data_IF_807527276511
#
_entry.id   IF_807527276511
#
_cell.length_a   1.000
_cell.length_b   1.000
_cell.length_c   1.000
_cell.angle_alpha   90.00
_cell.angle_beta   90.00
_cell.angle_gamma   90.00
#
_symmetry.space_group_name_H-M   'P 1'
#
loop_
_entity.id
_entity.type
_entity.pdbx_description
1 polymer ?
#
# COMPACT_ATOMS: atom_id res chain seq x y z
N UNK A 1 54.00 -15.19 2.27
CA UNK A 1 53.14 -14.85 1.92
C UNK A 1 52.12 -13.64 2.01
N UNK A 2 51.49 -13.68 2.71
CA UNK A 2 50.68 -12.57 3.62
C UNK A 2 51.21 -11.23 3.27
N UNK A 3 52.35 -11.02 3.65
CA UNK A 3 53.29 -9.55 3.36
C UNK A 3 53.23 -9.04 2.23
N UNK A 4 53.38 -10.48 0.90
CA UNK A 4 53.54 -9.93 -0.53
C UNK A 4 52.57 -9.17 -0.97
N UNK A 5 51.17 -9.99 -0.59
CA UNK A 5 49.70 -9.43 -0.78
C UNK A 5 49.57 -7.85 -0.66
N UNK A 6 49.99 -7.97 0.48
CA UNK A 6 49.81 -6.50 1.36
C UNK A 6 50.91 -5.52 0.17
N UNK A 7 51.80 -5.35 0.04
CA UNK A 7 52.61 -4.85 -0.99
C UNK A 7 52.67 -4.32 -2.17
N UNK A 8 51.53 -5.49 -2.75
CA UNK A 8 50.69 -5.27 -3.93
C UNK A 8 49.99 -4.46 -3.93
N UNK A 9 49.12 -4.26 -2.50
CA UNK A 9 47.49 -3.71 -2.21
C UNK A 9 46.55 -4.74 -2.80
N UNK A 10 47.10 -6.15 -2.56
CA UNK A 10 45.80 -6.93 -3.47
C UNK A 10 45.34 -7.53 -2.23
N UNK A 11 45.91 -7.52 -0.56
CA UNK A 11 45.60 -7.82 0.70
C UNK A 11 45.63 -7.08 1.28
N UNK A 12 44.63 -6.79 2.55
CA UNK A 12 44.36 -6.48 3.48
C UNK A 12 45.09 -6.83 5.12
N UNK A 13 44.96 -6.49 5.56
CA UNK A 13 45.46 -6.61 7.45
C UNK A 13 44.88 -8.11 7.93
N UNK A 14 45.47 -8.85 8.15
CA UNK A 14 45.23 -9.98 8.76
C UNK A 14 43.99 -9.96 9.38
N UNK A 15 42.85 -10.43 9.42
CA UNK A 15 41.78 -10.18 10.12
C UNK A 15 40.52 -9.20 9.74
N UNK A 16 40.65 -8.48 9.08
CA UNK A 16 39.83 -7.25 7.93
C UNK A 16 39.23 -7.88 6.89
N UNK A 17 39.57 -8.66 6.25
CA UNK A 17 38.79 -9.59 4.78
C UNK A 17 37.17 -9.67 5.38
N UNK A 18 37.12 -10.73 5.76
CA UNK A 18 35.87 -11.34 6.04
C UNK A 18 34.96 -9.79 6.81
N UNK A 19 35.10 -9.53 8.09
CA UNK A 19 34.39 -8.20 8.43
C UNK A 19 34.40 -7.24 7.05
N UNK A 20 34.96 -6.92 6.33
CA UNK A 20 35.04 -5.73 4.86
C UNK A 20 33.82 -6.55 4.28
N UNK A 21 33.73 -7.64 3.74
CA UNK A 21 32.77 -8.55 2.87
C UNK A 21 31.30 -8.66 3.93
N UNK A 22 31.29 -9.22 5.09
CA UNK A 22 29.95 -8.96 5.71
C UNK A 22 29.38 -7.44 5.54
N UNK A 23 30.43 -6.60 6.06
CA UNK A 23 29.70 -5.29 5.81
C UNK A 23 29.14 -4.70 4.78
N UNK A 24 30.19 -5.05 3.57
CA UNK A 24 29.63 -4.72 2.15
C UNK A 24 28.34 -5.06 1.71
N UNK A 25 28.04 -6.70 2.03
CA UNK A 25 26.89 -7.54 1.56
C UNK A 25 25.90 -6.81 2.83
N UNK A 26 25.90 -6.21 3.94
CA UNK A 26 25.07 -5.90 4.92
C UNK A 26 24.84 -4.41 4.18
N UNK A 27 25.77 -3.63 3.56
CA UNK A 27 24.96 -2.26 2.97
C UNK A 27 24.27 -2.42 1.76
N UNK A 28 24.67 -3.25 1.05
CA UNK A 28 24.20 -3.87 -0.11
C UNK A 28 22.31 -4.60 0.21
N UNK A 29 22.35 -5.24 1.10
CA UNK A 29 21.28 -5.66 1.81
C UNK A 29 21.01 -7.30 1.46
N UNK A 30 22.19 -7.17 1.01
CA UNK A 30 22.38 -8.93 0.09
C UNK A 30 22.28 -10.08 1.34
N UNK A 31 21.75 -11.28 1.21
CA UNK A 31 21.66 -12.35 2.40
C UNK A 31 23.14 -12.64 2.43
N UNK A 32 23.10 -12.55 4.03
CA UNK A 32 24.74 -12.86 4.54
C UNK A 32 25.17 -13.86 4.14
N UNK A 33 26.92 -13.30 3.88
CA UNK A 33 27.31 -14.50 3.66
C UNK A 33 27.93 -15.93 4.47
N UNK A 34 27.50 -17.13 4.19
CA UNK A 34 27.73 -18.13 4.87
C UNK A 34 28.91 -19.23 4.44
N UNK A 35 29.50 -19.00 5.61
CA UNK A 35 30.95 -19.55 6.14
C UNK A 35 31.05 -20.68 7.11
N UNK A 36 31.12 -21.43 6.13
CA UNK A 36 31.31 -23.25 6.97
C UNK A 36 32.12 -24.05 6.28
N UNK A 37 32.19 -24.76 7.08
CA UNK A 37 33.51 -26.32 6.93
C UNK A 37 32.34 -27.40 6.02
N UNK A 38 33.03 -28.00 5.30
CA UNK A 38 32.96 -29.43 4.49
C UNK A 38 33.86 -29.80 5.06
N UNK A 39 33.65 -31.43 5.62
CA UNK A 39 34.42 -32.58 6.07
C UNK A 39 35.00 -33.02 4.66
N UNK A 40 34.20 -33.54 3.70
CA UNK A 40 34.68 -34.43 2.46
C UNK A 40 34.52 -33.59 1.51
N UNK A 41 35.13 -33.27 0.21
CA UNK A 41 36.98 -32.44 0.95
C UNK A 41 36.81 -31.71 1.81
N UNK A 42 37.75 -31.76 2.76
CA UNK A 42 38.11 -30.73 3.21
C UNK A 42 38.47 -29.49 2.99
N UNK A 43 37.44 -28.60 3.40
CA UNK A 43 37.34 -27.33 2.89
C UNK A 43 36.40 -26.35 3.52
N UNK A 44 37.46 -25.02 3.80
CA UNK A 44 36.29 -23.67 4.27
C UNK A 44 35.66 -23.51 3.17
N UNK A 45 34.47 -23.05 2.88
CA UNK A 45 33.24 -22.89 2.07
C UNK A 45 32.75 -21.69 2.37
N UNK A 46 32.90 -20.25 1.40
CA UNK A 46 32.59 -18.54 2.17
C UNK A 46 31.72 -18.74 0.57
N UNK A 47 30.27 -19.40 0.91
CA UNK A 47 29.28 -18.72 -0.05
C UNK A 47 28.89 -17.19 0.22
N UNK A 48 28.74 -16.44 -1.21
CA UNK A 48 28.40 -15.46 -1.23
C UNK A 48 27.34 -15.15 -2.18
N UNK A 49 25.79 -15.02 -1.73
CA UNK A 49 24.92 -14.97 -2.43
C UNK A 49 24.27 -13.52 -3.06
N UNK A 50 24.23 -13.60 -3.75
CA UNK A 50 24.00 -12.06 -4.69
C UNK A 50 22.40 -11.37 -4.66
N UNK A 51 21.99 -12.54 -4.71
CA UNK A 51 20.69 -12.40 -4.03
C UNK A 51 20.06 -11.18 -3.64
N UNK A 52 19.82 -10.04 -4.02
CA UNK A 52 18.98 -8.74 -3.65
C UNK A 52 17.34 -9.55 -3.29
N UNK A 53 17.36 -8.80 -1.62
CA UNK A 53 16.38 -8.85 -1.10
C UNK A 53 15.28 -7.64 -1.51
N UNK A 54 16.10 -6.56 -2.48
CA UNK A 54 15.48 -5.10 -2.83
C UNK A 54 16.08 -5.13 -3.96
N UNK A 55 14.66 -4.89 -5.18
CA UNK A 55 15.22 -4.41 -6.57
C UNK A 55 16.24 -3.44 -6.24
N UNK A 56 17.17 -2.98 -7.12
CA UNK A 56 17.93 -2.63 -7.31
C UNK A 56 17.46 -1.03 -8.02
N UNK A 57 16.12 -0.99 -8.67
CA UNK A 57 15.02 0.51 -8.47
C UNK A 57 15.33 0.85 -7.57
N UNK A 58 14.66 0.11 -6.68
CA UNK A 58 14.42 0.41 -4.81
C UNK A 58 15.49 1.33 -4.12
N UNK A 59 16.34 0.80 -4.83
CA UNK A 59 17.76 1.65 -3.71
C UNK A 59 18.00 3.00 -4.41
N UNK A 60 17.82 2.31 -5.54
CA UNK A 60 18.27 4.11 -6.51
C UNK A 60 17.28 4.89 -6.14
N UNK A 61 16.39 4.62 -6.23
CA UNK A 61 14.97 5.91 -5.88
C UNK A 61 15.28 6.12 -4.40
N UNK A 62 15.97 5.21 -3.69
CA UNK A 62 15.48 6.00 -2.09
C UNK A 62 16.90 6.78 -1.96
N UNK A 63 18.18 6.20 -2.67
CA UNK A 63 19.19 7.18 -2.86
C UNK A 63 18.75 8.96 -3.88
N UNK A 64 18.38 8.61 -4.32
CA UNK A 64 17.69 9.97 -5.39
C UNK A 64 17.20 10.67 -4.27
N UNK A 65 16.09 10.13 -3.81
CA UNK A 65 15.16 10.82 -2.66
C UNK A 65 15.73 11.56 -1.54
N UNK A 66 16.14 10.66 -0.91
CA UNK A 66 16.89 11.36 0.52
C UNK A 66 18.38 10.90 0.72
N UNK A 67 19.06 10.95 -0.39
CA UNK A 67 20.71 10.96 -0.44
C UNK A 67 21.32 10.28 0.82
N UNK A 68 22.03 10.58 1.19
CA UNK A 68 23.60 10.13 2.06
C UNK A 68 22.35 9.76 3.89
N UNK A 69 21.21 10.68 3.91
CA UNK A 69 20.22 10.48 4.74
C UNK A 69 20.32 8.95 5.44
N UNK A 70 19.42 8.02 3.92
CA UNK A 70 19.39 6.87 4.11
C UNK A 70 20.48 5.80 4.92
N UNK A 71 21.66 6.04 4.20
CA UNK A 71 22.56 5.54 4.86
C UNK A 71 22.99 5.02 6.52
N UNK A 72 22.59 6.40 7.32
CA UNK A 72 22.49 6.67 8.51
C UNK A 72 21.39 5.78 9.40
N UNK A 73 20.01 5.19 8.64
CA UNK A 73 19.32 4.56 8.96
C UNK A 73 20.03 3.30 9.22
N UNK A 74 19.36 2.57 11.10
CA UNK A 74 19.54 1.24 11.34
C UNK A 74 18.69 0.33 10.57
N UNK A 75 18.82 -1.09 10.84
CA UNK A 75 18.12 -1.92 10.06
C UNK A 75 16.95 -2.07 9.78
N UNK A 76 16.61 -1.71 11.16
CA UNK A 76 14.91 -1.60 10.77
C UNK A 76 14.05 -0.66 10.00
N UNK A 77 14.91 0.16 10.63
CA UNK A 77 14.34 1.38 9.83
C UNK A 77 14.64 1.91 8.40
N UNK A 78 15.78 0.98 7.89
CA UNK A 78 16.18 1.00 6.77
C UNK A 78 14.71 -0.01 5.94
N UNK A 79 14.74 -1.28 6.71
CA UNK A 79 13.70 -2.66 6.22
C UNK A 79 12.22 -1.61 5.81
N UNK A 80 11.60 -0.99 7.19
CA UNK A 80 10.54 -0.20 6.75
C UNK A 80 10.80 0.71 5.69
N UNK A 81 11.45 1.53 5.20
CA UNK A 81 11.22 2.56 4.31
C UNK A 81 11.62 2.08 3.05
N UNK A 82 12.20 0.79 2.79
CA UNK A 82 12.58 -0.01 1.80
C UNK A 82 11.00 -0.82 2.18
N UNK A 83 9.91 -1.48 2.39
CA UNK A 83 8.89 -1.83 2.30
C UNK A 83 8.30 -0.56 1.71
N UNK A 84 8.41 0.70 2.13
CA UNK A 84 7.15 1.73 1.70
C UNK A 84 7.82 1.80 0.27
N UNK A 85 8.52 2.16 -0.07
CA UNK A 85 9.06 2.18 -1.63
C UNK A 85 8.93 0.97 -2.63
N UNK A 86 8.79 -0.47 -2.03
CA UNK A 86 8.24 -1.21 -2.43
C UNK A 86 6.32 -1.58 -3.65
N UNK A 87 6.26 -1.38 -2.34
CA UNK A 87 4.73 -1.57 -1.15
C UNK A 87 4.09 -0.36 -1.82
N UNK A 88 4.74 1.13 -1.24
CA UNK A 88 3.78 2.23 -1.61
C UNK A 88 3.52 2.79 -0.04
N UNK A 89 2.83 1.78 0.79
CA UNK A 89 2.57 2.26 2.00
C UNK A 89 3.02 0.98 3.01
N UNK A 90 3.39 1.56 4.13
CA UNK A 90 3.13 0.56 5.21
C UNK A 90 2.58 0.70 6.76
N UNK A 91 1.92 0.15 6.86
CA UNK A 91 1.11 0.04 8.84
C UNK A 91 1.76 -0.81 9.67
N UNK A 92 2.00 -0.50 11.10
CA UNK A 92 2.80 -0.78 12.24
C UNK A 92 2.43 -2.65 11.99
N UNK A 93 1.40 -3.20 11.37
CA UNK A 93 1.29 -4.83 11.50
C UNK A 93 2.52 -5.05 10.53
N UNK A 94 2.35 -4.91 8.85
CA UNK A 94 3.31 -4.82 8.03
C UNK A 94 4.77 -5.11 8.90
N UNK A 95 5.04 -3.53 9.57
CA UNK A 95 6.65 -3.13 9.85
C UNK A 95 6.85 -4.16 11.29
N UNK A 96 5.68 -4.97 12.07
CA UNK A 96 6.46 -5.63 12.76
C UNK A 96 6.60 -7.06 12.17
N UNK A 97 5.84 -7.64 11.33
CA UNK A 97 6.42 -8.59 10.05
C UNK A 97 7.80 -8.67 9.55
N UNK A 98 8.34 -7.37 9.18
CA UNK A 98 9.75 -7.31 8.75
C UNK A 98 10.79 -7.41 9.73
N UNK A 99 10.30 -7.32 11.03
CA UNK A 99 11.50 -7.83 11.83
C UNK A 99 11.11 -8.71 12.68
N UNK A 100 11.97 -9.36 13.63
CA UNK A 100 11.93 -10.26 14.80
C UNK A 100 12.20 -9.38 15.69
N UNK A 101 12.50 -8.33 16.05
CA UNK A 101 12.67 -6.86 16.95
C UNK A 101 11.17 -6.90 17.79
N UNK A 102 11.16 -6.59 19.25
CA UNK A 102 9.82 -5.86 19.82
C UNK A 102 9.37 -5.19 18.98
N UNK A 103 7.72 -5.51 18.97
CA UNK A 103 6.70 -4.34 18.42
C UNK A 103 6.86 -3.21 19.46
N UNK A 104 7.23 -2.71 20.47
CA UNK A 104 8.15 -1.64 20.88
C UNK A 104 9.02 -0.51 19.48
N UNK A 105 10.07 -1.67 19.61
CA UNK A 105 11.09 -1.18 18.54
C UNK A 105 10.42 -0.45 17.48
N UNK A 106 9.29 -1.06 16.82
CA UNK A 106 8.26 -0.62 15.50
C UNK A 106 8.16 0.91 16.38
N UNK A 107 7.22 0.79 16.97
CA UNK A 107 6.49 1.69 17.71
C UNK A 107 7.02 3.08 17.92
N UNK A 108 8.80 2.48 18.42
CA UNK A 108 9.77 3.97 18.47
C UNK A 108 10.22 4.46 17.45
N UNK A 109 10.67 3.57 16.09
CA UNK A 109 11.03 3.91 14.57
C UNK A 109 10.04 4.31 13.86
N UNK A 110 8.71 4.28 13.84
CA UNK A 110 7.86 4.72 12.97
C UNK A 110 7.89 6.39 13.23
N UNK A 111 7.75 7.16 14.25
CA UNK A 111 7.97 8.41 14.91
C UNK A 111 8.93 9.05 14.43
N UNK A 112 10.40 8.07 14.59
CA UNK A 112 11.46 8.84 14.22
C UNK A 112 11.67 8.79 12.96
N UNK A 113 11.12 7.95 11.97
CA UNK A 113 11.18 8.24 10.67
C UNK A 113 10.07 9.50 9.88
N UNK A 114 8.99 9.29 10.60
CA UNK A 114 8.25 10.86 10.16
C UNK A 114 9.10 12.11 10.77
N UNK A 115 9.68 11.78 12.07
CA UNK A 115 10.23 13.21 12.32
C UNK A 115 11.54 13.62 11.28
N UNK A 116 12.32 12.68 10.80
CA UNK A 116 13.68 12.61 10.03
C UNK A 116 13.08 13.09 8.61
N UNK A 117 11.74 12.84 8.06
CA UNK A 117 11.43 12.78 6.73
C UNK A 117 11.28 12.21 6.07
N UNK A 118 11.44 10.92 6.38
CA UNK A 118 11.27 9.65 5.54
C UNK A 118 10.08 9.18 5.24
N UNK A 119 8.87 9.23 6.19
CA UNK A 119 7.76 8.94 5.90
C UNK A 119 7.11 9.89 6.14
N UNK A 120 5.39 10.27 6.11
CA UNK A 120 4.87 10.76 6.09
C UNK A 120 3.35 9.08 6.62
N UNK A 121 3.17 10.34 7.96
CA UNK A 121 2.14 9.32 8.24
C UNK A 121 0.46 9.80 7.93
N UNK A 122 -0.83 9.20 7.80
CA UNK A 122 -1.93 8.92 7.36
C UNK A 122 -2.40 8.17 8.13
N UNK A 123 -3.80 8.88 8.39
CA UNK A 123 -4.97 8.28 9.10
C UNK A 123 -4.97 8.60 10.87
N UNK A 124 -5.54 7.98 11.42
CA UNK A 124 -5.47 8.04 12.39
C UNK A 124 -5.79 7.07 14.04
N UNK A 125 -5.12 7.05 15.09
CA UNK A 125 -4.91 5.90 15.95
C UNK A 125 -4.09 5.05 15.82
N UNK A 126 -5.38 3.79 15.51
CA UNK A 126 -5.38 2.25 15.08
C UNK A 126 -5.20 2.13 13.74
N UNK A 127 -5.29 3.24 13.09
CA UNK A 127 -5.28 2.75 11.41
C UNK A 127 -4.27 3.52 10.91
N UNK A 128 -3.45 3.82 11.63
CA UNK A 128 -1.84 4.83 10.69
C UNK A 128 -1.66 3.71 10.08
N UNK A 129 -1.15 4.76 8.80
CA UNK A 129 -0.42 4.54 7.75
C UNK A 129 0.83 4.72 7.15
N UNK A 130 1.50 4.63 6.93
CA UNK A 130 3.09 5.63 6.10
C UNK A 130 3.69 5.47 4.85
N UNK A 131 3.67 6.34 4.31
CA UNK A 131 4.31 6.48 3.10
C UNK A 131 5.14 6.77 2.61
N UNK A 132 6.33 7.13 1.59
CA UNK A 132 7.00 7.92 1.49
C UNK A 132 6.37 9.15 0.70
N UNK A 133 7.44 10.41 1.23
CA UNK A 133 7.04 11.77 0.60
C UNK A 133 7.31 11.63 -1.03
N UNK A 134 5.91 11.89 -1.34
CA UNK A 134 5.41 12.12 -2.95
C UNK A 134 4.43 10.85 -3.56
N UNK A 135 4.62 9.80 -2.50
CA UNK A 135 3.44 9.07 -2.86
C UNK A 135 1.65 9.26 -2.40
N UNK A 136 1.12 9.59 -3.54
CA UNK A 136 -0.17 9.84 -3.04
C UNK A 136 -0.95 8.90 -2.82
N UNK A 137 -1.79 8.49 -1.57
CA UNK A 137 -2.77 7.71 -1.49
C UNK A 137 -3.99 8.14 -1.70
N UNK A 138 -4.83 7.85 -2.22
CA UNK A 138 -6.35 8.14 -1.99
C UNK A 138 -6.91 7.87 -1.00
N UNK A 139 -7.19 8.73 -0.41
CA UNK A 139 -7.82 8.82 0.56
C UNK A 139 -9.45 8.16 0.60
N UNK A 140 -10.17 7.51 1.61
CA UNK A 140 -11.09 7.25 0.82
C UNK A 140 -12.54 8.85 0.51
N UNK A 141 -11.77 9.60 1.85
CA UNK A 141 -12.49 11.07 1.89
C UNK A 141 -12.47 12.18 0.49
N UNK A 142 -11.11 11.58 -0.01
CA UNK A 142 -10.88 12.48 -0.82
C UNK A 142 -11.30 11.91 -2.53
N UNK A 143 -11.30 10.39 -2.27
CA UNK A 143 -12.45 9.52 -3.71
C UNK A 143 -13.63 10.04 -4.05
N UNK A 144 -13.89 10.15 -2.53
CA UNK A 144 -15.48 10.25 -2.70
C UNK A 144 -15.94 11.86 -2.17
N UNK A 145 -15.05 12.39 -2.00
CA UNK A 145 -14.92 13.76 -1.76
C UNK A 145 -15.86 14.71 -2.93
N UNK A 146 -16.69 15.33 -2.95
CA UNK A 146 -17.63 15.93 -4.32
C UNK A 146 -16.69 17.35 -4.21
N UNK A 147 -15.66 17.48 -4.91
CA UNK A 147 -14.67 18.25 -4.81
C UNK A 147 -15.16 19.28 -6.00
N UNK A 148 -16.12 20.63 -5.98
CA UNK A 148 -15.90 21.61 -7.14
C UNK A 148 -15.04 22.57 -7.17
N UNK A 149 -13.78 22.44 -6.64
CA UNK A 149 -12.89 23.06 -6.90
C UNK A 149 -11.41 21.97 -6.43
N UNK A 150 -11.44 21.94 -7.60
CA UNK A 150 -9.56 21.15 -8.50
C UNK A 150 -9.92 21.00 -9.60
N UNK A 151 -9.86 22.55 -10.61
CA UNK A 151 -9.42 22.79 -11.69
C UNK A 151 -7.87 23.17 -11.07
N UNK A 152 -7.32 22.04 -11.41
CA UNK A 152 -5.62 22.28 -11.67
C UNK A 152 -5.36 23.99 -11.80
N UNK A 153 -4.77 24.16 -11.14
CA UNK A 153 -3.90 25.43 -11.22
C UNK A 153 -2.83 25.42 -11.27
N UNK A 154 -2.38 24.90 -12.74
CA UNK A 154 -1.50 25.28 -13.38
C UNK A 154 -1.38 26.45 -13.73
N UNK A 155 -1.06 27.20 -12.48
CA UNK A 155 0.04 28.43 -12.66
C UNK A 155 1.43 28.25 -13.70
N UNK A 156 1.30 28.63 -14.39
CA UNK A 156 2.55 28.66 -15.06
C UNK A 156 3.23 30.58 -14.88
N UNK A 157 4.44 30.13 -14.39
CA UNK A 157 5.32 31.34 -13.93
C UNK A 157 4.90 32.50 -15.29
N UNK A 158 4.87 33.28 -15.32
CA UNK A 158 4.79 34.56 -15.61
C UNK A 158 4.54 36.06 -15.04
N UNK A 159 5.53 36.46 -15.01
CA UNK A 159 5.86 38.09 -14.82
C UNK A 159 5.07 38.77 -15.35
N UNK A 160 3.92 39.64 -14.58
CA UNK A 160 4.07 40.95 -14.88
C UNK A 160 2.95 41.70 -14.43
N UNK A 161 3.21 43.27 -13.68
CA UNK A 161 3.09 44.18 -13.13
C UNK A 161 1.49 44.64 -13.24
N UNK A 162 1.00 44.51 -12.15
CA UNK A 162 -0.48 45.10 -11.92
C UNK A 162 -0.49 46.67 -12.54
N UNK A 163 -1.86 46.76 -13.07
CA UNK A 163 -2.62 47.63 -13.17
C UNK A 163 -3.97 47.32 -12.94
N UNK A 164 -4.68 48.11 -12.76
CA UNK A 164 -6.28 48.71 -12.63
C UNK A 164 -7.61 48.04 -13.23
N UNK A 165 -8.65 48.28 -12.52
CA UNK A 165 -9.86 47.99 -12.68
C UNK A 165 -10.44 47.69 -13.90
N UNK A 166 -11.47 46.71 -14.21
CA UNK A 166 -12.72 47.00 -15.12
C UNK A 166 -13.91 45.89 -15.18
N UNK A 167 -14.60 46.46 -14.51
CA UNK A 167 -16.07 44.94 -14.42
C UNK A 167 -16.29 45.10 -16.13
N UNK A 168 -15.52 43.59 -16.48
CA UNK A 168 -16.56 42.74 -17.94
C UNK A 168 -17.25 41.69 -17.59
N UNK A 169 -18.05 41.43 -17.85
CA UNK A 169 -19.12 40.29 -18.20
C UNK A 169 -18.14 39.76 -19.02
N UNK A 170 -18.11 38.74 -19.15
CA UNK A 170 -17.37 37.74 -19.98
C UNK A 170 -18.11 36.42 -19.63
N UNK A 171 -19.32 36.27 -20.86
CA UNK A 171 -20.23 35.24 -20.80
C UNK A 171 -19.79 33.74 -21.30
N UNK A 172 -19.43 33.48 -20.65
CA UNK A 172 -18.67 31.90 -20.74
C UNK A 172 -19.94 31.09 -20.11
N UNK A 173 -20.80 31.44 -20.77
CA UNK A 173 -22.40 30.08 -20.59
C UNK A 173 -21.14 28.64 -20.96
N UNK A 174 -20.47 28.14 -19.96
CA UNK A 174 -20.04 27.06 -19.71
C UNK A 174 -21.30 26.08 -18.79
N UNK A 175 -22.04 25.74 -19.07
CA UNK A 175 -23.00 24.55 -18.10
C UNK A 175 -22.32 24.27 -16.62
N UNK A 176 -22.63 24.38 -15.83
CA UNK A 176 -22.67 24.36 -14.10
C UNK A 176 -23.80 22.92 -14.48
N UNK A 177 -23.27 22.07 -15.46
CA UNK A 177 -23.89 20.48 -15.14
C UNK A 177 -23.44 20.48 -13.97
N UNK A 178 -24.38 20.61 -13.05
CA UNK A 178 -24.01 19.32 -11.35
C UNK A 178 -23.52 18.36 -11.51
N UNK A 179 -22.63 17.68 -12.06
CA UNK A 179 -22.24 16.15 -12.52
C UNK A 179 -22.06 15.66 -11.23
N UNK A 180 -22.95 15.38 -10.47
CA UNK A 180 -22.66 14.18 -9.52
C UNK A 180 -21.97 13.25 -10.00
N UNK A 181 -21.43 12.59 -9.27
CA UNK A 181 -20.12 11.56 -8.94
C UNK A 181 -20.29 10.73 -10.39
N UNK A 182 -19.24 10.61 -11.50
CA UNK A 182 -19.15 10.02 -12.34
C UNK A 182 -19.86 8.29 -12.53
N UNK A 183 -20.56 8.31 -12.85
CA UNK A 183 -21.17 6.81 -12.72
C UNK A 183 -21.40 6.19 -13.85
N UNK A 184 -20.73 5.04 -14.40
CA UNK A 184 -21.38 4.08 -15.42
C UNK A 184 -22.51 3.50 -15.77
N UNK A 185 -23.42 3.17 -16.80
CA UNK A 185 -24.38 2.49 -17.39
C UNK A 185 -24.86 1.51 -15.81
N UNK A 186 -24.17 1.29 -15.06
CA UNK A 186 -24.97 0.41 -14.18
C UNK A 186 -24.96 0.89 -12.84
N UNK A 187 -24.65 1.82 -12.77
CA UNK A 187 -25.03 3.27 -11.72
C UNK A 187 -23.98 2.68 -10.76
N UNK A 188 -22.69 2.65 -10.93
CA UNK A 188 -21.12 1.76 -10.22
C UNK A 188 -20.44 3.73 -9.69
N UNK A 189 -19.94 3.83 -9.13
CA UNK A 189 -19.12 5.09 -9.16
C UNK A 189 -17.67 4.65 -9.44
N UNK A 190 -17.55 5.32 -10.85
CA UNK A 190 -16.45 5.53 -11.70
C UNK A 190 -15.05 6.68 -10.96
N UNK A 191 -13.95 6.24 -10.76
CA UNK A 191 -12.88 7.33 -10.33
C UNK A 191 -11.68 6.55 -11.01
N UNK A 192 -11.22 7.87 -11.52
CA UNK A 192 -9.75 8.01 -12.19
C UNK A 192 -8.59 6.59 -11.18
N UNK A 193 -8.95 7.50 -9.24
CA UNK A 193 -8.33 7.05 -8.45
C UNK A 193 -8.49 5.34 -8.16
N UNK A 194 -9.34 4.79 -8.62
CA UNK A 194 -9.39 3.39 -7.98
C UNK A 194 -9.39 2.71 -9.55
N UNK A 195 -9.06 0.76 -9.15
CA UNK A 195 -8.96 0.28 -10.69
C UNK A 195 -9.81 -0.43 -11.21
N UNK A 196 -10.83 -0.81 -10.28
CA UNK A 196 -11.90 -0.73 -10.44
C UNK A 196 -13.50 0.08 -9.85
N UNK A 197 -14.34 -0.39 -10.62
CA UNK A 197 -15.58 0.55 -10.26
C UNK A 197 -16.48 0.27 -9.10
N UNK A 198 -16.86 1.18 -7.99
CA UNK A 198 -17.21 1.58 -6.71
C UNK A 198 -18.56 1.25 -6.68
N UNK A 199 -19.31 0.52 -6.12
CA UNK A 199 -20.41 0.30 -5.18
C UNK A 199 -20.82 1.43 -3.90
N UNK A 200 -21.33 2.86 -4.23
CA UNK A 200 -21.29 3.56 -2.73
C UNK A 200 -22.61 3.81 -2.22
N UNK A 201 -23.67 3.13 -3.28
CA UNK A 201 -24.94 3.37 -3.03
C UNK A 201 -26.22 2.02 -3.87
N UNK A 202 -26.63 1.52 -2.81
CA UNK A 202 -27.51 0.43 -3.70
C UNK A 202 -28.38 1.07 -4.57
N UNK A 203 -29.07 2.06 -3.98
CA UNK A 203 -30.37 2.45 -4.72
C UNK A 203 -30.21 3.13 -6.04
N UNK A 204 -29.02 3.92 -6.04
CA UNK A 204 -28.41 3.98 -7.72
C UNK A 204 -27.90 3.31 -8.12
N UNK A 205 -27.78 2.04 -8.35
CA UNK A 205 -27.66 1.12 -9.41
C UNK A 205 -28.78 0.71 -10.28
N UNK A 206 -28.67 0.30 -11.34
CA UNK A 206 -29.41 -0.50 -12.37
C UNK A 206 -30.08 -1.35 -12.00
N UNK A 207 -31.40 -1.36 -12.27
CA UNK A 207 -32.35 -2.52 -11.66
C UNK A 207 -31.79 -4.24 -12.27
N UNK A 208 -31.33 -4.17 -13.03
CA UNK A 208 -30.56 -5.77 -13.67
C UNK A 208 -29.72 -5.72 -12.72
N UNK A 209 -28.73 -5.07 -12.48
CA UNK A 209 -27.45 -5.48 -11.45
C UNK A 209 -28.00 -5.74 -9.95
N UNK A 210 -29.26 -4.99 -9.77
CA UNK A 210 -29.60 -5.03 -8.41
C UNK A 210 -30.66 -6.55 -8.37
N UNK A 211 -31.31 -6.86 -8.97
CA UNK A 211 -31.82 -8.55 -9.38
C UNK A 211 -30.95 -9.10 -9.34
N UNK A 212 -29.50 -9.03 -10.10
CA UNK A 212 -27.72 -10.21 -9.53
C UNK A 212 -27.61 -10.19 -8.73
N UNK A 213 -27.59 -8.89 -7.91
CA UNK A 213 -26.25 -8.85 -6.99
C UNK A 213 -27.86 -9.96 -5.66
N UNK A 214 -28.95 -9.05 -5.65
CA UNK A 214 -30.12 -9.38 -4.79
C UNK A 214 -30.62 -11.34 -4.85
N UNK A 215 -30.21 -11.89 -6.41
CA UNK A 215 -30.29 -13.16 -6.33
C UNK A 215 -29.20 -13.95 -5.90
N UNK A 216 -27.76 -13.48 -6.39
CA UNK A 216 -26.95 -13.94 -5.93
C UNK A 216 -26.47 -13.93 -3.93
N UNK A 217 -27.33 -13.44 -3.34
CA UNK A 217 -27.32 -13.66 -1.84
C UNK A 217 -28.41 -14.07 -1.41
N UNK A 218 -30.09 -14.29 -2.63
CA UNK A 218 -30.93 -14.68 -2.09
C UNK A 218 -30.75 -16.35 -0.90
N UNK A 219 -29.92 -17.27 -1.24
CA UNK A 219 -29.41 -18.39 -0.14
C UNK A 219 -28.93 -18.05 0.77
N UNK A 220 -28.55 -16.80 1.09
CA UNK A 220 -28.07 -16.14 2.40
C UNK A 220 -28.93 -15.67 3.51
N UNK A 221 -29.86 -15.14 2.43
CA UNK A 221 -31.21 -14.57 3.03
C UNK A 221 -32.28 -15.69 3.91
N UNK A 222 -32.83 -16.67 2.82
CA UNK A 222 -33.25 -17.69 3.35
C UNK A 222 -33.18 -18.67 4.15
N UNK A 223 -31.81 -18.53 4.12
CA UNK A 223 -31.55 -19.65 5.03
C UNK A 223 -30.64 -19.08 6.20
N UNK A 224 -30.69 -19.22 7.53
CA UNK A 224 -30.75 -18.90 8.26
C UNK A 224 -29.08 -19.33 9.39
N UNK A 225 -28.82 -20.34 8.77
CA UNK A 225 -27.83 -21.05 8.87
C UNK A 225 -27.10 -21.52 7.79
N UNK A 226 -26.07 -20.63 7.34
CA UNK A 226 -24.59 -21.47 6.26
C UNK A 226 -23.52 -22.26 6.49
N UNK A 227 -22.91 -22.59 5.94
CA UNK A 227 -21.70 -23.07 5.89
C UNK A 227 -20.78 -22.31 5.50
N UNK A 228 -19.96 -21.49 6.30
CA UNK A 228 -18.93 -20.82 5.91
C UNK A 228 -18.62 -20.68 4.85
N UNK A 229 -18.49 -21.66 3.77
CA UNK A 229 -17.99 -22.23 2.56
C UNK A 229 -18.65 -21.65 1.41
N UNK A 230 -20.29 -21.59 1.51
CA UNK A 230 -21.16 -21.41 1.06
C UNK A 230 -20.64 -19.50 0.92
N UNK A 231 -21.12 -19.05 1.99
CA UNK A 231 -21.38 -17.89 2.45
C UNK A 231 -19.60 -16.96 1.68
N UNK A 232 -18.59 -17.79 1.77
CA UNK A 232 -17.56 -17.53 1.10
C UNK A 232 -17.51 -17.06 0.06
N UNK A 233 -18.31 -18.23 -1.01
CA UNK A 233 -18.49 -18.52 -2.42
C UNK A 233 -19.66 -17.08 -2.71
N UNK A 234 -20.19 -16.94 -1.81
CA UNK A 234 -21.64 -15.95 -2.31
C UNK A 234 -20.92 -14.25 -1.68
N UNK A 235 -20.36 -14.33 -1.17
CA UNK A 235 -19.24 -13.05 -1.17
C UNK A 235 -18.36 -12.62 -1.89
N UNK A 236 -17.52 -13.73 -2.62
CA UNK A 236 -16.76 -13.71 -3.82
C UNK A 236 -17.50 -13.40 -4.95
N UNK A 237 -18.75 -14.31 -5.23
CA UNK A 237 -19.18 -14.04 -6.61
C UNK A 237 -20.11 -12.42 -6.33
N UNK A 238 -20.62 -11.15 -5.19
CA UNK A 238 -20.97 -10.32 -4.63
C UNK A 238 -19.65 -9.31 -5.01
N UNK A 239 -18.49 -9.54 -4.75
CA UNK A 239 -17.71 -8.79 -4.80
C UNK A 239 -16.72 -8.82 -6.34
N UNK A 240 -17.11 -9.50 -7.69
CA UNK A 240 -16.33 -9.58 -8.70
C UNK A 240 -16.70 -8.32 -9.60
N UNK A 241 -15.63 -8.01 -9.80
CA UNK A 241 -15.40 -6.96 -10.49
C UNK A 241 -15.49 -5.52 -10.40
N UNK A 242 -15.91 -5.38 -8.97
CA UNK A 242 -16.47 -4.25 -8.13
C UNK A 242 -16.22 -4.02 -6.73
N UNK A 243 -15.70 -3.14 -6.46
CA UNK A 243 -15.92 -2.64 -5.09
C UNK A 243 -17.21 -2.69 -4.48
N UNK A 244 -17.35 -3.02 -2.91
CA UNK A 244 -18.39 -3.16 -2.14
C UNK A 244 -17.96 -3.04 -0.94
N UNK A 245 -18.55 -2.07 -0.37
CA UNK A 245 -18.74 -1.87 0.90
C UNK A 245 -18.84 -2.83 1.89
N UNK A 246 -18.53 -2.68 3.35
CA UNK A 246 -18.85 -3.58 4.42
C UNK A 246 -20.62 -3.41 4.61
N UNK A 247 -20.92 -2.21 4.86
CA UNK A 247 -22.54 -2.09 4.73
C UNK A 247 -23.48 -2.59 3.84
N UNK A 248 -22.82 -2.76 2.52
CA UNK A 248 -24.02 -3.11 1.45
C UNK A 248 -23.33 -4.70 1.42
N UNK A 249 -22.59 -5.17 1.32
CA UNK A 249 -22.82 -6.74 1.73
C UNK A 249 -23.24 -7.06 2.69
N UNK A 250 -23.12 -6.57 4.07
CA UNK A 250 -24.06 -6.83 5.18
C UNK A 250 -25.83 -6.57 4.87
N UNK A 251 -26.21 -5.69 3.99
CA UNK A 251 -27.21 -5.71 3.87
C UNK A 251 -27.55 -6.51 2.77
N UNK A 252 -27.23 -7.05 1.85
CA UNK A 252 -27.35 -7.83 0.76
C UNK A 252 -27.65 -9.33 1.42
N UNK A 253 -26.90 -9.37 2.31
CA UNK A 253 -26.82 -10.83 2.80
C UNK A 253 -27.93 -11.13 4.24
N UNK A 254 -28.28 -10.22 4.72
CA UNK A 254 -28.92 -9.48 5.73
C UNK A 254 -28.04 -10.45 7.27
N UNK A 255 -26.86 -10.33 7.16
CA UNK A 255 -25.89 -10.30 8.56
C UNK A 255 -25.41 -8.72 8.95
N UNK A 256 -24.70 -9.19 10.17
CA UNK A 256 -24.38 -7.99 11.18
C UNK A 256 -22.80 -7.74 10.24
N UNK A 257 -22.74 -6.57 10.54
CA UNK A 257 -21.42 -6.29 9.42
C UNK A 257 -19.90 -6.64 10.22
N UNK A 258 -20.39 -6.94 11.43
CA UNK A 258 -18.82 -7.81 12.45
C UNK A 258 -18.87 -8.59 12.19
N UNK A 259 -19.94 -9.89 12.17
CA UNK A 259 -19.85 -10.79 11.73
C UNK A 259 -19.45 -11.33 10.14
N UNK A 260 -19.69 -10.38 9.41
CA UNK A 260 -19.02 -10.67 8.09
C UNK A 260 -17.37 -10.48 7.48
N UNK A 261 -17.25 -9.52 8.37
CA UNK A 261 -15.90 -8.71 8.78
C UNK A 261 -14.75 -10.11 9.31
N UNK A 262 -15.32 -10.52 10.01
CA UNK A 262 -14.45 -11.69 11.31
C UNK A 262 -14.35 -12.88 10.48
N UNK A 263 -15.59 -13.34 9.65
CA UNK A 263 -16.07 -14.80 9.94
C UNK A 263 -15.36 -15.12 8.00
N UNK A 264 -15.69 -13.77 7.54
CA UNK A 264 -15.28 -13.94 5.68
C UNK A 264 -14.16 -13.13 5.49
N UNK A 265 -14.54 -11.56 5.93
CA UNK A 265 -13.97 -10.98 5.02
C UNK A 265 -12.01 -10.65 5.34
N UNK A 266 -12.24 -11.31 6.82
CA UNK A 266 -10.70 -11.27 7.62
C UNK A 266 -10.40 -12.39 6.56
N UNK A 267 -10.50 -13.11 7.13
CA UNK A 267 -9.83 -14.56 6.17
C UNK A 267 -10.00 -14.94 4.87
N UNK A 268 -10.75 -14.26 3.96
CA UNK A 268 -10.62 -14.21 2.38
C UNK A 268 -9.49 -12.90 1.83
N UNK A 269 -9.03 -12.28 2.46
CA UNK A 269 -7.99 -10.84 2.45
C UNK A 269 -6.78 -11.76 2.88
N UNK A 270 -6.75 -12.39 4.10
CA UNK A 270 -5.42 -12.81 4.41
C UNK A 270 -5.29 -14.46 3.18
N UNK A 271 -6.30 -15.08 2.82
CA UNK A 271 -5.91 -15.82 1.91
C UNK A 271 -5.90 -15.41 0.44
N UNK A 272 -5.91 -14.50 0.17
CA UNK A 272 -5.14 -13.52 -1.00
C UNK A 272 -6.87 -13.67 -2.10
N UNK A 273 -7.68 -14.02 -1.82
CA UNK A 273 -8.89 -13.99 -2.64
C UNK A 273 -9.55 -13.21 -2.71
N UNK A 274 -9.35 -11.63 -1.86
CA UNK A 274 -10.14 -10.49 -1.57
C UNK A 274 -9.20 -9.44 -1.60
N UNK A 275 -9.13 -8.10 -2.54
CA UNK A 275 -7.93 -6.92 -2.37
C UNK A 275 -9.13 -6.06 -1.81
N UNK A 276 -8.69 -5.03 -0.59
CA UNK A 276 -9.52 -4.31 -0.31
C UNK A 276 -9.47 -2.89 -1.07
N UNK A 277 -10.45 -2.14 -1.43
CA UNK A 277 -10.18 -0.67 -2.57
C UNK A 277 -9.05 0.18 -1.12
N UNK A 278 -9.00 0.64 -0.14
CA UNK A 278 -8.35 1.66 0.83
C UNK A 278 -7.21 0.47 1.78
N UNK A 279 -6.36 -0.09 1.64
CA UNK A 279 -5.52 -1.32 1.93
C UNK A 279 -5.22 -0.68 4.09
N UNK A 280 -4.96 0.70 3.66
CA UNK A 280 -4.37 1.82 5.01
C UNK A 280 -5.00 2.37 5.92
N UNK A 281 -6.44 2.36 5.13
CA UNK A 281 -7.67 2.27 5.96
C UNK A 281 -8.80 1.62 6.05
N UNK A 282 -8.41 0.18 6.83
CA UNK A 282 -8.90 -1.25 7.05
C UNK A 282 -10.74 -0.79 7.78
N UNK A 283 -10.36 0.08 8.97
CA UNK A 283 -11.85 0.10 9.24
C UNK A 283 -12.85 1.50 9.02
N UNK A 284 -12.42 2.13 7.94
CA UNK A 284 -13.13 3.08 7.27
C UNK A 284 -14.23 2.81 6.62
N UNK A 285 -15.50 3.15 6.81
CA UNK A 285 -17.04 3.44 6.72
C UNK A 285 -16.96 2.70 5.06
N UNK A 286 -16.39 3.40 4.35
CA UNK A 286 -16.19 3.06 3.13
C UNK A 286 -15.24 2.67 2.42
N UNK A 287 -14.59 1.69 3.07
CA UNK A 287 -13.85 0.29 2.77
C UNK A 287 -14.47 -0.62 1.99
N UNK A 288 -13.82 -0.71 0.37
CA UNK A 288 -14.62 -1.59 -0.04
C UNK A 288 -14.02 -2.92 -0.77
N UNK A 289 -14.49 -3.81 -0.72
CA UNK A 289 -13.98 -5.38 -1.10
C UNK A 289 -14.13 -5.60 -2.45
N UNK A 290 -12.84 -6.25 -3.02
CA UNK A 290 -13.22 -6.47 -4.27
C UNK A 290 -12.44 -8.48 -4.45
N UNK A 291 -13.21 -9.27 -5.08
CA UNK A 291 -12.78 -10.57 -5.39
C UNK A 291 -11.36 -10.51 -6.20
N UNK A 292 -10.45 -11.54 -5.91
CA UNK A 292 -9.26 -11.52 -6.82
C UNK A 292 -8.99 -12.65 -7.46
N UNK A 293 -9.27 -12.73 -8.79
CA UNK A 293 -9.46 -14.09 -9.07
C UNK A 293 -9.12 -13.74 -11.10
#
# INVERSE_FOLDING_TARGET
MHQMFLMIGAGERSGSGIPKIYSGWKWANWRVPRLHEKVEPEQTLLELSIVNLVSEETAALLHQKFGSKVERLNELERSIVITAAAEGWVDHERACQLTSLHSRDVTLALPKLVSNGFLISHGEKRDKSYTLPGVELPSPDEVFAVNPLSIQSVITDSEDMITDSGNMNTDNGDMITDKGPDRDELGRFVTNKLPYPYIDDFECLDDQLKQKLKGISEPARDKKRLSNEIMDDIVLNLCRGHFIPLSIIAQLVDRTPQNIREKQLAPLVENGKMSMAFPYAKRHKKQGYITIG
#
